data_IF_284083139232
#
_entry.id   IF_284083139232
#
_cell.length_a   1.000
_cell.length_b   1.000
_cell.length_c   1.000
_cell.angle_alpha   90.00
_cell.angle_beta   90.00
_cell.angle_gamma   90.00
#
_symmetry.space_group_name_H-M   'P 1'
#
loop_
_entity.id
_entity.type
_entity.pdbx_description
1 polymer ?
#
# COMPACT_ATOMS: atom_id res chain seq x y z
N UNK A 1 29.31 -26.80 -18.70
CA UNK A 1 27.64 -27.52 -18.01
C UNK A 1 27.07 -26.35 -17.57
N UNK A 2 25.93 -25.90 -17.75
CA UNK A 2 24.93 -24.92 -17.44
C UNK A 2 24.38 -25.31 -16.34
N UNK A 3 24.39 -24.74 -15.24
CA UNK A 3 23.36 -25.22 -14.13
C UNK A 3 22.19 -24.59 -14.79
N UNK A 4 21.11 -25.49 -14.66
CA UNK A 4 19.79 -25.42 -15.06
C UNK A 4 19.24 -24.72 -13.79
N UNK A 5 18.79 -22.90 -14.23
CA UNK A 5 18.21 -22.28 -13.02
C UNK A 5 17.19 -22.89 -12.97
N UNK A 6 17.56 -23.55 -11.41
CA UNK A 6 16.09 -24.05 -11.09
C UNK A 6 14.91 -23.10 -11.03
N UNK A 7 13.29 -23.32 -11.57
CA UNK A 7 12.38 -22.59 -11.58
C UNK A 7 11.50 -22.52 -10.38
N UNK A 8 12.01 -21.57 -9.54
CA UNK A 8 10.84 -21.67 -8.32
C UNK A 8 9.60 -21.00 -8.13
N UNK A 9 8.62 -21.57 -7.66
CA UNK A 9 7.33 -20.89 -7.33
C UNK A 9 6.90 -21.19 -6.33
N UNK A 10 6.07 -19.77 -6.01
CA UNK A 10 5.06 -19.65 -4.81
C UNK A 10 3.99 -20.51 -5.02
N UNK A 11 3.38 -21.29 -4.12
CA UNK A 11 2.22 -22.18 -4.40
C UNK A 11 1.35 -22.03 -3.21
N UNK A 12 0.12 -21.75 -3.52
CA UNK A 12 -1.34 -21.69 -2.38
C UNK A 12 -2.15 -22.09 -3.23
N UNK A 13 -2.78 -22.41 -1.71
CA UNK A 13 -4.50 -23.07 -2.11
C UNK A 13 -5.77 -22.00 -2.83
N UNK A 14 -6.06 -22.39 -3.90
CA UNK A 14 -6.42 -21.51 -4.51
C UNK A 14 -7.79 -20.64 -3.97
N UNK A 15 -8.06 -19.39 -4.08
CA UNK A 15 -9.01 -18.72 -3.46
C UNK A 15 -9.24 -17.33 -4.22
N UNK A 16 -10.70 -17.02 -4.15
CA UNK A 16 -11.37 -15.87 -4.96
C UNK A 16 -10.23 -14.84 -4.27
N UNK A 17 -10.04 -14.62 -3.15
CA UNK A 17 -8.88 -13.57 -2.19
C UNK A 17 -7.69 -13.14 -3.21
N UNK A 18 -7.28 -14.04 -3.18
CA UNK A 18 -6.01 -14.17 -4.12
C UNK A 18 -5.90 -14.00 -5.59
N UNK A 19 -6.85 -14.40 -6.17
CA UNK A 19 -7.89 -14.48 -7.32
C UNK A 19 -7.73 -12.82 -7.73
N UNK A 20 -8.70 -12.53 -6.74
CA UNK A 20 -9.23 -11.35 -7.06
C UNK A 20 -8.33 -10.14 -6.97
N UNK A 21 -7.20 -10.28 -5.85
CA UNK A 21 -6.24 -9.60 -5.95
C UNK A 21 -5.16 -9.53 -6.98
N UNK A 22 -4.60 -10.42 -7.70
CA UNK A 22 -4.34 -10.63 -9.15
C UNK A 22 -5.16 -10.02 -10.33
N UNK A 23 -6.68 -9.98 -10.39
CA UNK A 23 -7.46 -9.65 -11.11
C UNK A 23 -7.48 -7.78 -10.83
N UNK A 24 -7.70 -7.93 -10.04
CA UNK A 24 -7.84 -5.98 -9.52
C UNK A 24 -6.02 -5.52 -10.20
N UNK A 25 -4.94 -6.02 -9.45
CA UNK A 25 -3.97 -5.74 -9.73
C UNK A 25 -3.61 -5.66 -11.47
N UNK A 26 -4.13 -6.76 -12.54
CA UNK A 26 -3.80 -6.66 -13.77
C UNK A 26 -4.83 -5.76 -14.15
N UNK A 27 -6.11 -5.54 -13.65
CA UNK A 27 -7.39 -4.03 -14.25
C UNK A 27 -6.53 -2.49 -14.41
N UNK A 28 -5.72 -3.31 -13.27
CA UNK A 28 -4.82 -1.54 -12.35
C UNK A 28 -3.73 -0.90 -13.58
N UNK A 29 -3.05 -2.31 -13.50
CA UNK A 29 -1.77 -2.28 -13.84
C UNK A 29 -1.76 -1.63 -15.61
N UNK A 30 -2.10 -1.77 -16.25
CA UNK A 30 -2.89 -1.94 -17.78
C UNK A 30 -1.91 -2.26 -19.12
N UNK A 31 -0.67 -2.84 -18.19
CA UNK A 31 0.33 -3.63 -19.08
C UNK A 31 -0.28 -5.18 -19.72
N UNK A 32 -1.40 -5.29 -19.32
CA UNK A 32 -1.72 -7.08 -19.87
C UNK A 32 -0.61 -8.00 -19.54
N UNK A 33 0.40 -7.94 -18.05
CA UNK A 33 1.48 -8.75 -17.50
C UNK A 33 0.59 -9.93 -16.91
N UNK A 34 1.44 -10.83 -17.26
CA UNK A 34 1.50 -12.15 -16.46
C UNK A 34 1.55 -12.21 -15.22
N UNK A 35 0.89 -13.21 -14.06
CA UNK A 35 1.06 -13.17 -12.56
C UNK A 35 2.55 -12.97 -12.20
N UNK A 36 3.03 -13.55 -12.74
CA UNK A 36 4.41 -13.09 -12.42
C UNK A 36 5.26 -12.30 -12.36
N UNK A 37 5.02 -11.40 -13.25
CA UNK A 37 5.33 -9.84 -13.36
C UNK A 37 4.98 -9.24 -12.70
N UNK A 38 3.28 -9.11 -12.84
CA UNK A 38 2.53 -8.34 -11.21
C UNK A 38 3.25 -8.65 -9.83
N UNK A 39 3.31 -9.92 -9.90
CA UNK A 39 3.75 -10.09 -8.83
C UNK A 39 5.59 -9.82 -8.13
N UNK A 40 6.48 -9.62 -9.01
CA UNK A 40 7.63 -9.33 -9.03
C UNK A 40 7.41 -7.76 -8.86
N UNK A 41 6.84 -6.72 -9.71
CA UNK A 41 6.81 -5.26 -9.69
C UNK A 41 6.38 -5.59 -7.95
N UNK A 42 5.06 -5.69 -7.59
CA UNK A 42 4.73 -5.86 -6.53
C UNK A 42 5.15 -6.26 -4.96
N UNK A 43 6.36 -7.21 -5.18
CA UNK A 43 7.55 -7.00 -4.44
C UNK A 43 8.44 -6.14 -4.45
N UNK A 44 8.87 -5.54 -5.61
CA UNK A 44 9.71 -4.38 -6.24
C UNK A 44 9.27 -3.07 -5.35
N UNK A 45 7.80 -3.00 -5.46
CA UNK A 45 7.28 -1.83 -4.68
C UNK A 45 7.47 -1.94 -3.11
N UNK A 46 6.63 -3.21 -2.65
CA UNK A 46 7.00 -3.83 -1.49
C UNK A 46 8.41 -3.09 -0.69
N UNK A 47 9.53 -3.29 -0.84
CA UNK A 47 10.90 -3.40 -0.83
C UNK A 47 11.06 -1.59 -0.46
N UNK A 48 10.98 -0.69 -2.04
CA UNK A 48 11.34 0.29 -2.04
C UNK A 48 10.15 1.26 -1.04
N UNK A 49 9.54 0.99 -0.95
CA UNK A 49 8.39 1.74 0.01
C UNK A 49 7.94 1.04 1.14
N UNK A 50 8.57 0.28 1.66
CA UNK A 50 8.44 -0.72 3.31
C UNK A 50 8.25 0.31 4.61
N UNK A 51 8.83 1.78 4.49
CA UNK A 51 8.55 2.00 5.45
C UNK A 51 7.62 3.17 5.66
N UNK A 52 6.76 3.55 3.64
CA UNK A 52 5.60 4.10 3.76
C UNK A 52 4.46 3.15 3.56
N UNK A 53 4.77 2.32 3.93
CA UNK A 53 3.55 1.09 3.45
C UNK A 53 3.03 1.25 5.34
N UNK A 54 1.76 1.12 5.17
CA UNK A 54 0.54 1.75 6.62
C UNK A 54 0.22 -0.48 6.55
N UNK A 55 0.93 -1.16 6.84
CA UNK A 55 0.49 -2.35 7.60
C UNK A 55 -0.49 -2.90 8.26
N UNK A 56 -1.22 -1.36 9.34
CA UNK A 56 -1.81 -2.09 10.12
C UNK A 56 -3.54 -1.59 8.92
N UNK A 57 -3.35 -0.47 8.47
CA UNK A 57 -4.57 -0.71 7.76
C UNK A 57 -4.33 -1.41 6.50
N UNK A 58 -3.24 -2.15 6.16
CA UNK A 58 -3.37 -3.15 4.83
C UNK A 58 -4.14 -4.52 5.64
N UNK A 59 -4.11 -4.63 7.11
CA UNK A 59 -4.73 -6.10 7.45
C UNK A 59 -6.82 -6.01 7.51
N UNK A 60 -7.02 -4.99 7.41
CA UNK A 60 -8.58 -4.13 6.64
C UNK A 60 -8.61 -5.18 5.29
N UNK A 61 -10.18 -5.74 5.42
CA UNK A 61 -10.38 -6.48 3.90
C UNK A 61 -10.39 -5.51 3.00
N UNK A 62 -9.91 -5.57 1.82
CA UNK A 62 -9.73 -5.07 0.61
C UNK A 62 -10.94 -6.29 -0.04
N UNK A 63 -12.04 -5.57 -0.23
CA UNK A 63 -13.19 -6.88 -0.47
C UNK A 63 -12.97 -7.03 -2.28
N UNK A 64 -12.11 -7.18 -3.05
CA UNK A 64 -12.16 -8.04 -4.39
C UNK A 64 -12.15 -8.99 -4.27
N UNK A 65 -13.56 -8.95 -5.39
CA UNK A 65 -14.60 -9.99 -5.87
C UNK A 65 -13.59 -10.93 -7.06
N UNK A 66 -13.73 -11.73 -7.04
CA UNK A 66 -12.94 -12.79 -8.29
C UNK A 66 -13.94 -12.83 -9.27
N UNK A 67 -14.45 -12.93 -10.39
CA UNK A 67 -15.09 -13.20 -11.29
C UNK A 67 -14.31 -14.44 -12.41
N UNK A 68 -14.61 -15.60 -11.81
CA UNK A 68 -14.45 -16.65 -12.37
C UNK A 68 -14.34 -17.67 -11.62
N UNK A 69 -14.24 -18.90 -11.91
CA UNK A 69 -13.87 -20.60 -11.57
C UNK A 69 -12.81 -20.35 -10.83
N UNK A 70 -12.21 -20.91 -9.64
CA UNK A 70 -11.21 -20.94 -8.91
C UNK A 70 -10.36 -22.59 -9.66
N UNK A 71 -9.48 -22.13 -10.25
CA UNK A 71 -8.60 -23.42 -10.41
C UNK A 71 -7.92 -24.48 -9.41
N UNK A 72 -7.76 -25.81 -10.25
CA UNK A 72 -7.45 -26.88 -9.02
C UNK A 72 -6.40 -26.32 -8.29
N UNK A 73 -5.58 -25.67 -8.93
CA UNK A 73 -4.14 -25.65 -8.34
C UNK A 73 -3.48 -24.09 -8.59
N UNK A 74 -2.99 -23.35 -7.76
CA UNK A 74 -2.82 -21.97 -8.08
C UNK A 74 -1.05 -22.06 -7.39
N UNK A 75 -0.03 -21.26 -8.67
CA UNK A 75 1.44 -21.55 -8.64
C UNK A 75 1.83 -19.99 -9.28
N UNK A 76 2.47 -19.34 -8.86
CA UNK A 76 3.11 -17.94 -9.49
C UNK A 76 4.88 -18.10 -9.25
N UNK A 77 5.34 -18.18 -10.63
CA UNK A 77 6.84 -17.68 -10.93
C UNK A 77 7.61 -17.23 -10.53
N UNK A 78 8.69 -17.16 -9.00
CA UNK A 78 9.30 -16.51 -8.52
C UNK A 78 10.48 -15.88 -9.91
N UNK A 79 10.45 -14.76 -9.91
CA UNK A 79 11.89 -14.20 -11.16
C UNK A 79 12.62 -13.67 -10.57
N UNK A 80 12.83 -13.56 -9.47
CA UNK A 80 13.95 -12.81 -8.79
C UNK A 80 13.81 -13.38 -7.06
N UNK A 81 14.88 -14.40 -6.95
CA UNK A 81 14.79 -15.18 -5.38
C UNK A 81 15.25 -14.41 -4.38
N UNK A 82 15.91 -13.24 -4.71
CA UNK A 82 16.51 -12.73 -3.71
C UNK A 82 15.68 -11.41 -3.30
N UNK A 83 15.13 -11.25 -4.21
CA UNK A 83 13.87 -10.35 -3.99
C UNK A 83 12.62 -10.72 -3.05
N UNK A 84 12.04 -12.04 -3.46
CA UNK A 84 11.34 -12.96 -3.01
C UNK A 84 11.78 -13.16 -0.98
N UNK A 85 13.57 -13.43 -1.33
CA UNK A 85 13.81 -13.73 0.23
C UNK A 85 13.62 -12.25 1.10
N UNK A 86 14.18 -11.14 0.80
CA UNK A 86 14.24 -10.16 1.39
C UNK A 86 12.29 -9.68 1.50
N UNK A 87 11.48 -9.93 0.41
CA UNK A 87 10.26 -9.29 1.13
C UNK A 87 9.43 -10.41 2.37
N UNK A 88 10.24 -11.93 2.24
CA UNK A 88 10.44 -12.88 3.87
C UNK A 88 10.52 -12.16 4.91
N UNK A 89 11.75 -11.47 4.93
CA UNK A 89 12.62 -10.84 5.68
C UNK A 89 11.99 -9.61 6.51
N UNK A 90 11.56 -8.80 5.39
CA UNK A 90 11.01 -7.54 5.65
C UNK A 90 9.28 -7.88 6.47
N UNK A 91 8.73 -9.11 6.39
CA UNK A 91 7.22 -9.34 6.37
C UNK A 91 7.40 -9.82 7.74
N UNK A 92 9.01 -10.68 8.15
CA UNK A 92 9.30 -11.14 9.49
C UNK A 92 9.12 -10.53 10.77
N UNK A 93 9.96 -9.28 10.25
CA UNK A 93 10.39 -8.18 10.73
C UNK A 93 9.01 -7.73 11.44
N UNK A 94 8.37 -7.08 10.16
CA UNK A 94 6.91 -6.37 10.59
C UNK A 94 6.21 -7.07 11.52
N UNK A 95 5.78 -8.14 11.43
CA UNK A 95 4.84 -9.34 11.82
C UNK A 95 5.28 -9.65 13.07
N UNK A 96 6.78 -10.20 13.61
CA UNK A 96 7.43 -11.28 14.72
C UNK A 96 6.89 -12.19 14.40
N UNK A 97 7.02 -12.62 13.23
CA UNK A 97 6.64 -13.89 12.78
C UNK A 97 7.92 -14.52 12.62
N UNK A 98 7.91 -16.58 12.75
CA UNK A 98 9.34 -16.88 11.94
C UNK A 98 8.73 -17.34 10.73
N UNK A 99 8.22 -17.91 10.61
CA UNK A 99 7.62 -18.34 8.70
C UNK A 99 6.51 -17.57 8.17
N UNK A 100 6.80 -17.18 7.43
CA UNK A 100 5.76 -16.26 6.48
C UNK A 100 4.97 -17.32 5.45
N UNK A 101 3.65 -17.92 5.77
CA UNK A 101 3.47 -18.54 4.59
C UNK A 101 2.51 -17.77 3.11
N UNK A 102 2.75 -18.79 2.37
CA UNK A 102 2.39 -18.19 0.78
C UNK A 102 1.15 -17.24 0.27
N UNK A 103 -0.10 -18.09 0.90
CA UNK A 103 -1.13 -17.23 0.86
C UNK A 103 -1.10 -15.40 1.71
N UNK A 104 -0.09 -15.86 2.89
CA UNK A 104 -0.37 -14.30 3.42
C UNK A 104 0.29 -13.39 2.78
N UNK A 105 1.72 -13.83 2.12
CA UNK A 105 3.03 -13.09 1.70
C UNK A 105 1.87 -12.35 0.45
N UNK A 106 1.30 -13.29 -0.46
CA UNK A 106 0.78 -13.00 -1.61
C UNK A 106 -0.36 -11.61 -1.38
N UNK A 107 -1.14 -12.28 -0.01
CA UNK A 107 -1.95 -11.09 0.36
C UNK A 107 -1.41 -9.57 0.47
N UNK A 108 -0.82 -9.82 1.06
CA UNK A 108 -0.01 -8.74 1.77
C UNK A 108 0.77 -7.75 0.96
N UNK A 109 1.63 -8.14 0.05
CA UNK A 109 1.96 -8.02 -0.94
C UNK A 109 1.15 -6.94 -2.08
N UNK A 110 0.20 -8.37 -2.52
CA UNK A 110 -0.49 -7.74 -3.36
C UNK A 110 -1.65 -6.13 -3.01
N UNK A 111 -1.64 -6.36 -2.09
CA UNK A 111 -2.76 -5.27 -1.34
C UNK A 111 -2.02 -3.90 -1.06
N UNK A 112 -0.82 -4.32 -0.78
CA UNK A 112 0.32 -2.97 -0.81
C UNK A 112 0.45 -2.40 -2.03
N UNK A 113 0.78 -3.47 -3.26
CA UNK A 113 0.59 -2.62 -4.59
C UNK A 113 -0.75 -2.10 -5.04
N UNK A 114 -1.59 -2.84 -4.99
CA UNK A 114 -3.46 -2.17 -5.33
C UNK A 114 -3.50 -0.87 -4.32
N UNK A 115 -2.68 -0.83 -3.42
CA UNK A 115 -3.57 0.28 -2.56
C UNK A 115 -2.31 1.80 -3.25
N UNK A 116 -1.05 1.22 -3.94
CA UNK A 116 -0.62 2.09 -4.77
C UNK A 116 -0.96 2.29 -5.73
N UNK A 117 -1.59 1.34 -6.48
CA UNK A 117 -2.20 1.79 -8.15
C UNK A 117 -3.08 2.11 -7.60
N UNK A 118 -3.86 2.20 -6.68
CA UNK A 118 -5.62 2.72 -6.57
C UNK A 118 -4.88 4.45 -6.32
N UNK A 119 -4.08 4.77 -5.96
CA UNK A 119 -3.97 5.97 -5.66
C UNK A 119 -4.32 6.74 -4.27
N UNK A 120 -4.50 5.49 -3.21
CA UNK A 120 -4.58 5.82 -2.11
C UNK A 120 -3.15 6.75 -1.39
N UNK A 121 -3.47 7.97 -1.42
CA UNK A 121 -3.06 8.83 -0.75
C UNK A 121 -2.58 8.08 0.31
N UNK A 122 -1.33 7.84 0.43
CA UNK A 122 -0.54 7.53 2.35
C UNK A 122 -0.92 8.92 2.83
N UNK A 123 -2.04 8.44 3.26
CA UNK A 123 -1.89 9.69 4.45
C UNK A 123 -0.97 9.89 5.06
N UNK A 124 0.10 11.05 5.40
CA UNK A 124 0.78 11.20 5.61
C UNK A 124 0.23 11.54 7.07
N UNK A 125 0.49 10.45 7.88
CA UNK A 125 0.65 11.31 9.44
C UNK A 125 1.94 12.26 9.43
N UNK A 126 1.01 13.56 9.12
CA UNK A 126 1.81 14.94 9.39
C UNK A 126 1.98 14.73 10.74
N UNK A 127 3.07 14.21 11.13
CA UNK A 127 4.22 14.56 12.36
C UNK A 127 3.52 16.18 12.56
N UNK A 128 2.83 15.70 14.08
CA UNK A 128 2.66 16.85 14.70
C UNK A 128 3.23 17.99 15.18
N UNK A 129 4.30 18.20 14.69
CA UNK A 129 5.08 19.56 15.19
C UNK A 129 5.80 20.10 13.50
N UNK A 130 4.73 21.05 13.56
CA UNK A 130 5.21 22.41 12.41
C UNK A 130 3.99 23.19 12.43
N UNK A 131 4.35 24.44 13.32
CA UNK A 131 3.47 25.44 13.85
C UNK A 131 3.46 26.76 13.22
N UNK A 132 3.92 26.56 11.47
CA UNK A 132 4.52 27.53 10.67
C UNK A 132 2.69 27.57 9.80
N UNK A 133 2.68 28.91 9.33
CA UNK A 133 1.06 29.42 8.75
C UNK A 133 1.01 28.45 7.22
N UNK A 134 2.25 29.04 6.99
CA UNK A 134 2.05 27.79 5.96
C UNK A 134 1.75 26.49 5.06
N UNK A 135 2.04 25.82 6.27
CA UNK A 135 1.60 24.58 6.84
C UNK A 135 0.41 23.80 6.71
N UNK A 136 0.05 25.25 7.44
CA UNK A 136 -2.13 25.27 7.88
C UNK A 136 -2.69 25.34 6.54
N UNK A 137 -2.15 26.33 5.63
CA UNK A 137 -2.82 26.97 4.18
C UNK A 137 -2.65 25.40 3.68
N UNK A 138 -1.51 24.78 3.36
CA UNK A 138 -1.55 23.55 2.91
C UNK A 138 -2.22 22.72 3.21
N UNK A 139 -2.57 22.33 4.32
CA UNK A 139 -3.56 21.37 5.37
C UNK A 139 -4.95 22.08 4.60
N UNK A 140 -5.45 23.01 4.46
CA UNK A 140 -6.63 23.55 4.35
C UNK A 140 -7.21 23.49 2.98
N UNK A 141 -5.81 23.71 1.94
CA UNK A 141 -5.75 23.69 0.91
C UNK A 141 -5.97 21.81 0.39
N UNK A 142 -5.30 20.63 0.56
CA UNK A 142 -5.38 19.42 0.45
C UNK A 142 -6.75 19.24 0.78
N UNK A 143 -7.11 19.59 2.07
CA UNK A 143 -8.66 19.12 2.79
C UNK A 143 -9.70 19.73 2.14
N UNK A 144 -9.54 20.86 1.38
CA UNK A 144 -11.02 21.47 0.50
C UNK A 144 -10.79 20.60 -1.09
N UNK A 145 -9.74 20.05 -1.27
CA UNK A 145 -9.57 18.71 -2.76
C UNK A 145 -10.40 17.59 -2.57
N UNK A 146 -10.40 17.54 -1.09
CA UNK A 146 -10.81 16.10 -0.52
C UNK A 146 -12.12 16.47 0.11
N UNK A 147 -12.72 16.67 -0.06
CA UNK A 147 -14.69 17.11 0.51
C UNK A 147 -15.32 15.67 0.74
N UNK A 148 -14.37 14.97 1.89
CA UNK A 148 -15.26 14.74 3.08
C UNK A 148 -14.98 14.41 4.37
N UNK A 149 -14.34 15.23 4.39
CA UNK A 149 -13.85 15.56 5.77
C UNK A 149 -13.98 17.54 6.28
N UNK A 150 -15.65 17.42 6.19
CA UNK A 150 -16.00 19.06 6.75
C UNK A 150 -15.45 19.36 8.20
N UNK A 151 -15.68 18.08 9.24
CA UNK A 151 -15.18 18.92 10.39
C UNK A 151 -13.97 18.68 10.94
N UNK A 152 -12.99 18.08 10.19
CA UNK A 152 -11.71 18.67 10.07
C UNK A 152 -11.16 19.58 9.25
N UNK A 153 -11.94 19.95 8.22
CA UNK A 153 -11.86 21.11 8.20
C UNK A 153 -12.12 22.85 8.86
N UNK A 154 -13.19 22.88 9.38
CA UNK A 154 -13.53 23.93 10.59
C UNK A 154 -12.54 23.76 11.69
N UNK A 155 -11.82 22.80 12.00
CA UNK A 155 -11.25 23.16 12.97
C UNK A 155 -9.80 23.49 12.61
N UNK A 156 -9.32 23.34 11.67
CA UNK A 156 -8.66 23.85 11.16
C UNK A 156 -8.38 25.66 10.55
N UNK A 157 -9.37 25.56 10.22
CA UNK A 157 -10.00 27.26 10.41
C UNK A 157 -10.18 28.10 11.06
N UNK A 158 -10.82 27.27 12.25
CA UNK A 158 -10.45 28.24 13.64
C UNK A 158 -9.45 28.38 14.41
N UNK A 159 -8.26 27.51 13.93
CA UNK A 159 -7.25 27.43 14.32
C UNK A 159 -6.59 28.35 13.86
N UNK A 160 -6.26 28.67 12.36
CA UNK A 160 -5.99 29.76 11.04
C UNK A 160 -6.39 31.20 11.99
N UNK A 161 -7.95 31.15 12.32
CA UNK A 161 -8.10 33.11 12.22
C UNK A 161 -7.15 33.04 13.51
N UNK A 162 -7.47 32.13 14.85
CA UNK A 162 -6.86 32.54 15.92
C UNK A 162 -5.54 33.09 15.98
N UNK A 163 -4.86 32.53 14.65
CA UNK A 163 -3.13 32.52 14.61
C UNK A 163 -3.04 33.87 13.88
N UNK A 164 -3.99 34.46 13.13
CA UNK A 164 -4.36 35.62 12.10
C UNK A 164 -4.60 36.78 13.33
N UNK A 165 -5.26 36.39 14.06
CA UNK A 165 -6.03 37.50 15.13
C UNK A 165 -4.89 37.94 16.56
N UNK A 166 -3.92 36.86 16.28
CA UNK A 166 -2.51 37.20 17.19
C UNK A 166 -1.82 38.07 16.31
N UNK A 167 -1.78 37.42 15.68
CA UNK A 167 -0.50 38.59 14.33
C UNK A 167 -0.98 39.71 14.39
N UNK A 168 -2.63 40.14 14.42
CA UNK A 168 -3.15 41.71 14.32
C UNK A 168 -2.95 42.17 15.74
N UNK A 169 -2.82 41.31 16.85
CA UNK A 169 -2.73 41.75 17.71
C UNK A 169 -1.11 42.29 18.52
N UNK A 170 -0.22 41.69 17.91
CA UNK A 170 0.93 42.12 18.25
C UNK A 170 1.99 43.29 17.15
N UNK A 171 0.81 44.21 16.36
CA UNK A 171 1.27 44.90 15.49
C UNK A 171 1.01 46.24 16.33
N UNK A 172 0.46 46.22 17.26
CA UNK A 172 0.23 47.90 17.81
C UNK A 172 0.42 48.10 19.47
#
# INVERSE_FOLDING_TARGET
>A
MDKEEKILYLSAKPSSEIFGLFQEAERLDADGLARAEIFERAERYFIENFKKIDFQNLSKRIKTNYDGELPSSFKVRINNLEMDEQVNDLIRDVYKINRVMTPFKLKLVLKAYIEHLKGVECKKEFSSELNNVDSLKVKAISLIIDIDDVNNLLLIIDKLEKLRNRQDNEEF
#
